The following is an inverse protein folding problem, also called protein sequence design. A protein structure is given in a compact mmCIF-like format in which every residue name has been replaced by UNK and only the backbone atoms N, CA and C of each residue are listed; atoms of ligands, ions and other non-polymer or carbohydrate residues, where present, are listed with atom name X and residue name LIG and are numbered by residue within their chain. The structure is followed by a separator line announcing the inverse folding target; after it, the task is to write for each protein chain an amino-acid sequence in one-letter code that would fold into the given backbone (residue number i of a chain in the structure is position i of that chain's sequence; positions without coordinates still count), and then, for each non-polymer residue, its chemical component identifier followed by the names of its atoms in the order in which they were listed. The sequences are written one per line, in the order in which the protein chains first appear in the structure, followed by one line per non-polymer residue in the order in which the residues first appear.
data_IF_437004169082
#
_entry.id   IF_437004169082
#
_cell.length_a   1.000
_cell.length_b   1.000
_cell.length_c   1.000
_cell.angle_alpha   90.00
_cell.angle_beta   90.00
_cell.angle_gamma   90.00
#
_symmetry.space_group_name_H-M   'P 1'
#
loop_
_entity.id
_entity.type
_entity.pdbx_description
1 polymer ?
#
# COMPACT_ATOMS: atom_id res chain seq x y z
N UNK A 1 -28.82 8.88 -20.09
CA UNK A 1 -30.52 8.54 -19.95
C UNK A 1 -31.68 8.80 -20.93
N UNK A 2 -32.44 7.27 -21.93
CA UNK A 2 -33.10 7.72 -22.92
C UNK A 2 -34.56 7.49 -22.46
N UNK A 3 -35.76 8.31 -22.55
CA UNK A 3 -37.06 7.78 -22.12
C UNK A 3 -37.79 7.59 -23.29
N UNK A 4 -37.86 6.25 -23.25
CA UNK A 4 -39.28 5.79 -24.55
C UNK A 4 -40.70 5.30 -24.46
N UNK A 5 -41.38 5.22 -25.70
CA UNK A 5 -42.92 4.56 -24.93
C UNK A 5 -42.53 3.07 -24.50
N UNK A 6 -43.22 2.51 -23.47
CA UNK A 6 -43.42 1.04 -22.61
C UNK A 6 -43.75 -0.41 -23.55
N UNK A 7 -44.80 0.71 -24.48
CA UNK A 7 -45.50 -0.17 -25.80
C UNK A 7 -44.74 -0.40 -27.06
N UNK A 8 -43.27 0.44 -27.24
CA UNK A 8 -42.36 0.28 -28.08
C UNK A 8 -41.20 -0.54 -27.79
N UNK A 9 -40.75 -0.90 -26.54
CA UNK A 9 -40.36 -1.76 -25.75
C UNK A 9 -40.44 -3.20 -25.43
N UNK A 10 -41.82 -3.42 -25.99
CA UNK A 10 -42.70 -4.74 -25.51
C UNK A 10 -42.28 -5.81 -23.87
N UNK A 11 -42.91 -5.73 -22.85
CA UNK A 11 -42.80 -6.79 -22.12
C UNK A 11 -43.05 -7.87 -22.38
N UNK A 12 -41.97 -8.60 -23.22
CA UNK A 12 -42.22 -10.05 -23.74
C UNK A 12 -41.57 -10.59 -24.76
N UNK A 13 -40.52 -11.73 -24.79
CA UNK A 13 -39.74 -12.05 -25.33
C UNK A 13 -39.30 -11.37 -26.92
N UNK A 14 -38.18 -10.99 -27.53
CA UNK A 14 -38.05 -10.82 -28.48
C UNK A 14 -37.49 -9.08 -28.67
N UNK A 15 -37.56 -8.46 -27.63
CA UNK A 15 -36.74 -6.85 -27.84
C UNK A 15 -35.31 -6.47 -27.38
N UNK A 16 -34.52 -7.76 -28.09
CA UNK A 16 -33.12 -7.21 -27.63
C UNK A 16 -32.99 -6.43 -29.43
N UNK A 17 -32.74 -5.30 -29.78
CA UNK A 17 -32.42 -4.70 -31.00
C UNK A 17 -33.83 -3.67 -31.40
N UNK A 18 -34.59 -3.24 -30.85
CA UNK A 18 -35.50 -2.10 -30.93
C UNK A 18 -35.21 -1.03 -31.23
N UNK A 19 -34.28 -0.59 -29.84
CA UNK A 19 -33.18 0.50 -29.86
C UNK A 19 -31.90 0.67 -30.07
N UNK A 20 -31.12 1.23 -30.89
CA UNK A 20 -29.87 1.04 -30.98
C UNK A 20 -29.21 2.48 -30.64
N UNK A 21 -28.68 2.66 -29.85
CA UNK A 21 -27.61 4.39 -29.03
C UNK A 21 -26.56 4.08 -29.79
N UNK A 22 -25.72 5.03 -30.84
CA UNK A 22 -24.58 4.92 -30.86
C UNK A 22 -24.08 6.76 -30.72
N UNK A 23 -23.08 6.28 -30.13
CA UNK A 23 -21.70 7.79 -29.81
C UNK A 23 -21.20 7.99 -31.07
N UNK A 24 -20.65 9.13 -31.37
CA UNK A 24 -19.41 9.69 -32.18
C UNK A 24 -18.92 11.12 -32.21
N UNK A 25 -17.83 11.25 -32.74
CA UNK A 25 -16.87 12.21 -32.41
C UNK A 25 -17.04 13.04 -33.87
N UNK A 26 -17.32 14.35 -33.74
CA UNK A 26 -18.00 15.20 -35.21
C UNK A 26 -17.17 15.09 -36.19
N UNK A 27 -16.99 14.59 -37.01
CA UNK A 27 -16.84 14.29 -38.53
C UNK A 27 -16.09 13.17 -38.47
N UNK A 28 -16.69 12.72 -37.88
CA UNK A 28 -16.04 10.79 -38.21
C UNK A 28 -17.47 9.99 -38.40
N UNK A 29 -16.99 9.29 -39.23
CA UNK A 29 -18.39 8.57 -40.08
C UNK A 29 -18.62 7.01 -39.10
N UNK A 30 -17.36 6.84 -38.65
CA UNK A 30 -17.79 5.57 -37.60
C UNK A 30 -17.94 5.99 -36.52
N UNK A 31 -18.80 4.94 -35.88
CA UNK A 31 -19.25 5.45 -34.62
C UNK A 31 -18.09 4.66 -33.38
N UNK A 32 -18.13 5.86 -31.94
CA UNK A 32 -17.21 5.06 -31.21
C UNK A 32 -17.77 4.10 -30.42
N UNK A 33 -18.83 4.02 -30.27
CA UNK A 33 -19.66 2.67 -29.23
C UNK A 33 -20.74 2.85 -29.49
N UNK A 34 -21.52 1.53 -29.89
CA UNK A 34 -22.46 1.16 -30.06
C UNK A 34 -23.38 0.00 -29.17
N UNK A 35 -24.93 0.45 -28.93
CA UNK A 35 -25.02 -0.23 -27.52
C UNK A 35 -26.79 -0.22 -28.54
N UNK A 36 -26.90 -2.17 -28.78
CA UNK A 36 -27.54 -2.69 -29.06
C UNK A 36 -28.41 -3.37 -28.50
N UNK A 37 -27.86 -3.92 -27.88
CA UNK A 37 -28.11 -5.14 -26.36
C UNK A 37 -28.39 -4.90 -25.38
N UNK A 38 -30.06 -4.54 -25.20
CA UNK A 38 -30.52 -4.48 -23.70
C UNK A 38 -31.09 -5.60 -22.99
N UNK A 39 -30.75 -5.78 -21.48
CA UNK A 39 -32.10 -6.45 -21.13
C UNK A 39 -32.65 -5.24 -20.07
N UNK A 40 -34.39 -5.57 -20.37
CA UNK A 40 -35.18 -4.50 -19.73
C UNK A 40 -35.22 -4.66 -18.55
N UNK A 41 -34.59 -3.94 -17.14
CA UNK A 41 -34.45 -4.14 -15.88
C UNK A 41 -35.89 -4.27 -15.81
N UNK A 42 -36.12 -4.65 -15.26
CA UNK A 42 -37.57 -5.30 -14.90
C UNK A 42 -38.56 -4.32 -14.50
N UNK A 43 -40.17 -4.06 -14.76
CA UNK A 43 -40.52 -3.12 -14.99
C UNK A 43 -40.83 -2.19 -13.79
N UNK A 44 -40.54 -2.68 -12.57
CA UNK A 44 -40.30 -2.28 -11.40
C UNK A 44 -39.20 -0.98 -10.44
N UNK A 45 -38.55 -0.47 -11.19
CA UNK A 45 -37.27 -0.07 -10.21
C UNK A 45 -37.95 1.87 -11.03
N UNK A 46 -38.10 2.41 -11.49
CA UNK A 46 -38.68 3.99 -11.88
C UNK A 46 -39.45 4.00 -12.91
N UNK A 47 -40.78 3.23 -13.22
CA UNK A 47 -41.52 3.82 -14.40
C UNK A 47 -42.90 4.68 -14.13
N UNK A 48 -42.65 5.37 -14.16
CA UNK A 48 -43.44 7.04 -14.12
C UNK A 48 -44.94 6.38 -15.24
N UNK A 49 -45.66 5.85 -14.91
CA UNK A 49 -46.46 5.21 -15.84
C UNK A 49 -46.59 4.67 -17.31
N UNK A 50 -46.64 4.76 -18.08
CA UNK A 50 -45.75 4.24 -19.81
C UNK A 50 -44.82 4.43 -20.21
N UNK A 51 -44.36 4.73 -19.47
CA UNK A 51 -42.81 5.68 -20.30
C UNK A 51 -41.72 4.57 -19.40
N UNK A 52 -40.71 3.87 -20.39
CA UNK A 52 -39.29 2.95 -20.34
C UNK A 52 -38.16 4.04 -20.24
N UNK A 53 -37.23 3.76 -19.51
CA UNK A 53 -36.00 4.54 -19.74
C UNK A 53 -34.94 3.63 -19.87
N UNK A 54 -34.14 3.40 -20.83
CA UNK A 54 -32.72 3.09 -21.26
C UNK A 54 -31.25 3.83 -20.58
N UNK A 55 -30.55 3.02 -20.38
CA UNK A 55 -29.56 3.78 -19.68
C UNK A 55 -27.79 3.09 -20.63
N UNK A 56 -27.00 4.25 -20.67
CA UNK A 56 -26.12 3.69 -21.34
C UNK A 56 -24.80 4.67 -20.53
N UNK A 57 -23.72 4.01 -20.44
CA UNK A 57 -22.53 4.69 -20.23
C UNK A 57 -21.16 4.37 -20.93
N UNK A 58 -21.02 5.72 -21.58
CA UNK A 58 -19.95 5.37 -22.58
C UNK A 58 -18.60 5.88 -21.60
N UNK A 59 -17.54 4.31 -22.66
CA UNK A 59 -16.29 4.57 -21.90
C UNK A 59 -15.70 5.54 -22.53
N UNK A 60 -15.50 5.77 -23.97
CA UNK A 60 -14.97 6.94 -24.51
C UNK A 60 -16.16 8.25 -24.77
N UNK A 61 -14.97 9.28 -25.09
CA UNK A 61 -15.51 10.78 -25.52
C UNK A 61 -16.20 10.45 -26.49
N UNK A 62 -17.38 11.31 -27.00
CA UNK A 62 -18.12 11.73 -28.00
C UNK A 62 -18.56 13.11 -27.66
N UNK A 63 -19.04 13.60 -29.29
CA UNK A 63 -20.36 14.87 -28.94
C UNK A 63 -21.07 14.87 -29.75
N UNK A 64 -21.72 13.78 -30.32
CA UNK A 64 -22.70 13.83 -31.14
C UNK A 64 -23.51 12.34 -30.58
N UNK A 65 -24.51 12.10 -30.91
CA UNK A 65 -25.31 11.05 -30.07
C UNK A 65 -26.53 10.71 -31.30
N UNK A 66 -26.99 9.73 -31.67
CA UNK A 66 -28.00 8.85 -32.72
C UNK A 66 -28.02 7.75 -32.04
N UNK A 67 -29.57 7.78 -31.88
CA UNK A 67 -31.07 6.88 -31.50
C UNK A 67 -31.61 6.43 -32.66
N UNK A 68 -31.30 5.50 -32.94
CA UNK A 68 -32.45 4.67 -33.89
C UNK A 68 -33.00 3.38 -33.63
N UNK A 69 -33.54 2.71 -34.87
CA UNK A 69 -34.44 1.71 -34.64
C UNK A 69 -33.29 0.52 -34.72
N UNK A 70 -33.55 -0.66 -34.28
CA UNK A 70 -32.35 -1.34 -34.70
C UNK A 70 -32.94 -2.68 -35.56
N UNK A 71 -32.50 -3.68 -36.28
CA UNK A 71 -32.16 -4.21 -37.25
C UNK A 71 -33.34 -5.52 -36.54
N UNK A 72 -34.78 -5.46 -37.02
CA UNK A 72 -35.53 -6.31 -36.99
C UNK A 72 -36.96 -6.39 -36.71
N UNK A 73 -36.98 -5.20 -35.92
CA UNK A 73 -38.46 -4.13 -35.85
C UNK A 73 -39.45 -3.55 -37.43
N UNK A 74 -39.75 -4.80 -37.93
CA UNK A 74 -40.16 -3.88 -39.02
C UNK A 74 -41.67 -3.55 -38.62
N UNK A 75 -42.44 -3.23 -37.56
CA UNK A 75 -43.87 -3.25 -36.57
C UNK A 75 -44.02 -1.88 -36.04
N UNK A 76 -43.05 -1.47 -35.79
CA UNK A 76 -43.06 0.09 -34.53
C UNK A 76 -43.06 1.28 -35.27
N UNK A 77 -44.29 1.63 -36.29
CA UNK A 77 -44.50 3.60 -36.42
C UNK A 77 -44.49 3.99 -35.33
N UNK A 78 -43.18 3.76 -34.22
CA UNK A 78 -43.51 4.23 -32.73
C UNK A 78 -42.51 4.46 -31.91
N UNK A 79 -41.34 4.68 -32.31
CA UNK A 79 -40.19 5.26 -31.51
C UNK A 79 -40.47 6.51 -31.07
N UNK A 80 -41.51 7.11 -29.84
CA UNK A 80 -41.82 8.22 -29.57
C UNK A 80 -40.27 8.60 -28.13
N UNK A 81 -39.14 9.20 -28.57
CA UNK A 81 -38.48 9.51 -27.33
C UNK A 81 -38.54 11.09 -27.03
N UNK A 82 -38.84 10.73 -25.39
CA UNK A 82 -39.64 11.64 -24.63
C UNK A 82 -39.24 12.54 -24.00
N UNK A 83 -38.02 12.07 -24.19
CA UNK A 83 -37.03 12.91 -23.34
C UNK A 83 -35.31 12.01 -23.77
N UNK A 84 -34.02 13.06 -23.52
CA UNK A 84 -33.07 12.45 -23.53
C UNK A 84 -32.30 13.17 -22.08
N UNK A 85 -31.66 12.74 -20.81
CA UNK A 85 -31.20 13.11 -20.43
C UNK A 85 -29.58 13.14 -20.28
N UNK A 86 -29.13 13.57 -20.83
CA UNK A 86 -27.26 13.74 -20.39
C UNK A 86 -26.68 14.16 -19.16
N UNK A 87 -26.02 13.62 -18.35
CA UNK A 87 -25.37 13.80 -17.44
C UNK A 87 -23.65 13.62 -17.48
N UNK A 88 -23.18 14.80 -17.65
CA UNK A 88 -21.59 14.78 -17.39
C UNK A 88 -21.35 14.76 -15.91
N UNK A 89 -21.90 13.09 -15.89
CA UNK A 89 -21.14 12.34 -14.28
C UNK A 89 -20.49 11.53 -14.37
N UNK A 90 -19.56 11.23 -14.62
CA UNK A 90 -17.99 10.00 -15.41
C UNK A 90 -18.64 9.21 -14.16
N UNK A 91 -18.40 8.91 -12.80
CA UNK A 91 -17.95 8.44 -11.72
C UNK A 91 -19.81 7.84 -11.08
N UNK A 92 -20.94 8.51 -12.00
CA UNK A 92 -22.21 8.32 -11.51
C UNK A 92 -22.72 8.57 -10.14
N UNK A 93 -21.94 9.51 -9.54
CA UNK A 93 -21.77 9.76 -7.68
C UNK A 93 -23.29 10.80 -7.66
N UNK A 94 -23.76 11.43 -9.31
CA UNK A 94 -25.09 12.35 -8.56
C UNK A 94 -24.72 13.68 -8.70
N UNK A 95 -23.58 13.97 -9.20
CA UNK A 95 -22.84 15.56 -8.98
C UNK A 95 -22.86 15.33 -10.94
N UNK A 96 -22.99 16.70 -11.19
CA UNK A 96 -22.26 17.04 -12.67
C UNK A 96 -21.12 17.66 -12.67
N UNK A 97 -20.45 16.61 -13.64
CA UNK A 97 -18.85 16.87 -13.34
C UNK A 97 -18.57 18.45 -13.92
N UNK A 98 -19.04 19.29 -14.35
CA UNK A 98 -19.25 20.60 -14.32
C UNK A 98 -19.38 21.51 -13.44
N UNK A 99 -20.28 21.23 -12.55
CA UNK A 99 -20.44 21.19 -11.27
C UNK A 99 -19.69 20.85 -9.87
N UNK A 100 -18.93 20.08 -10.30
CA UNK A 100 -17.94 19.25 -10.13
C UNK A 100 -16.83 20.26 -9.75
N UNK A 101 -16.70 21.18 -8.94
CA UNK A 101 -15.55 22.38 -8.85
C UNK A 101 -14.24 21.21 -9.54
N UNK A 102 -13.60 21.96 -10.62
CA UNK A 102 -12.33 21.74 -11.53
C UNK A 102 -11.33 21.12 -10.65
N UNK A 103 -11.68 20.65 -9.04
CA UNK A 103 -11.17 20.48 -8.07
C UNK A 103 -9.57 19.83 -8.15
N UNK A 104 -8.42 20.17 -7.92
CA UNK A 104 -7.25 19.31 -7.61
C UNK A 104 -7.24 18.78 -6.29
N UNK A 105 -8.69 18.49 -5.71
CA UNK A 105 -9.38 17.59 -4.55
C UNK A 105 -9.00 16.29 -5.20
N UNK A 106 -8.06 15.47 -4.52
CA UNK A 106 -8.01 14.32 -4.34
C UNK A 106 -9.29 13.88 -3.84
N UNK A 107 -9.70 12.27 -4.80
CA UNK A 107 -10.63 11.41 -4.13
C UNK A 107 -10.30 10.42 -3.45
N UNK A 108 -8.97 10.31 -3.24
CA UNK A 108 -8.20 8.76 -2.64
C UNK A 108 -6.95 9.37 -2.12
N UNK A 109 -6.06 8.50 -1.35
CA UNK A 109 -4.86 8.68 -0.55
C UNK A 109 -4.37 7.90 -1.09
N UNK A 110 -3.02 7.99 -1.40
CA UNK A 110 -1.82 6.60 -1.68
C UNK A 110 -0.88 7.06 -1.16
N UNK A 111 -0.16 6.12 -0.14
CA UNK A 111 1.17 6.12 0.35
C UNK A 111 1.90 4.67 -0.30
N UNK A 112 3.24 5.20 -0.74
CA UNK A 112 3.80 4.04 -1.38
C UNK A 112 5.27 3.93 -0.64
N UNK A 113 5.91 3.08 -0.22
CA UNK A 113 7.17 3.12 0.66
C UNK A 113 8.28 3.19 -0.08
N UNK A 114 8.54 3.06 -1.46
CA UNK A 114 9.15 3.55 -2.71
C UNK A 114 8.96 5.07 -3.03
N UNK A 115 8.09 5.63 -2.61
CA UNK A 115 7.68 7.54 -2.94
C UNK A 115 8.18 8.05 -1.52
N UNK A 116 8.78 8.94 -1.46
CA UNK A 116 8.80 10.15 -0.52
C UNK A 116 7.32 11.11 -0.46
N UNK A 117 6.70 11.43 0.18
CA UNK A 117 5.00 12.07 0.08
C UNK A 117 4.93 13.51 -0.04
N UNK A 118 6.40 13.88 -0.81
CA UNK A 118 6.55 15.20 -0.69
C UNK A 118 5.53 16.26 -1.54
N UNK A 119 5.09 15.54 -2.48
CA UNK A 119 3.54 15.90 -3.07
C UNK A 119 2.21 16.58 -2.69
N UNK A 120 2.07 15.82 -1.59
CA UNK A 120 0.87 15.37 -1.03
C UNK A 120 0.62 17.34 -0.03
N UNK A 121 1.61 18.28 0.71
CA UNK A 121 1.26 19.46 0.80
C UNK A 121 0.94 20.41 -0.14
N UNK A 122 1.02 19.65 -1.49
CA UNK A 122 0.30 20.75 -2.69
C UNK A 122 -0.98 20.54 -3.49
N UNK A 123 -1.48 19.34 -2.82
CA UNK A 123 -2.56 18.77 -2.84
C UNK A 123 -4.03 18.97 -1.84
N UNK A 124 -5.02 19.06 -2.18
CA UNK A 124 -5.71 19.28 -1.25
C UNK A 124 -7.14 17.58 -1.26
N UNK A 125 -7.42 17.15 -0.18
CA UNK A 125 -8.07 16.28 0.18
C UNK A 125 -9.25 16.28 0.66
N UNK A 126 -9.90 15.59 -0.40
CA UNK A 126 -11.79 15.06 1.05
C UNK A 126 -11.53 14.75 2.00
N UNK A 127 -12.38 15.35 2.96
CA UNK A 127 -13.08 14.04 4.31
C UNK A 127 -13.02 12.45 3.96
N UNK A 128 -13.23 11.87 4.51
CA UNK A 128 -13.87 10.85 4.32
C UNK A 128 -13.40 9.86 2.85
N UNK A 129 -11.66 9.57 2.65
CA UNK A 129 -11.49 9.03 1.56
C UNK A 129 -10.88 7.41 1.30
N UNK A 130 -10.87 7.11 0.36
CA UNK A 130 -10.46 5.73 0.27
C UNK A 130 -9.12 5.70 0.09
N UNK A 131 -8.27 4.94 1.54
CA UNK A 131 -6.79 4.61 1.71
C UNK A 131 -6.15 4.32 0.52
N UNK A 132 -5.24 3.93 -0.23
CA UNK A 132 -4.28 2.64 -0.85
C UNK A 132 -2.92 2.88 -0.04
N UNK A 133 -2.69 1.90 0.65
CA UNK A 133 -1.05 1.90 1.44
C UNK A 133 -0.37 0.57 1.11
N UNK A 134 0.60 1.11 -0.40
CA UNK A 134 1.79 0.01 -0.39
C UNK A 134 2.87 -0.13 0.58
N UNK A 135 2.92 -1.39 0.47
CA UNK A 135 4.32 -1.49 1.71
C UNK A 135 4.51 -3.00 2.13
N UNK A 136 5.35 -2.97 2.00
CA UNK A 136 6.07 -4.55 1.99
C UNK A 136 5.91 -5.10 3.33
N UNK A 137 5.18 -6.08 3.77
CA UNK A 137 5.41 -7.06 5.21
C UNK A 137 6.08 -7.97 5.33
N UNK A 138 6.21 -8.90 6.12
CA UNK A 138 6.65 -10.17 6.13
C UNK A 138 5.41 -10.67 7.54
N UNK A 139 4.52 -11.53 6.93
CA UNK A 139 3.50 -12.29 7.44
C UNK A 139 3.85 -13.03 8.48
N UNK A 140 2.96 -13.16 9.47
CA UNK A 140 3.45 -14.45 10.59
C UNK A 140 4.19 -13.37 11.31
N UNK A 141 4.66 -12.10 11.22
CA UNK A 141 6.13 -11.93 11.89
C UNK A 141 5.81 -10.01 12.36
N UNK A 142 6.05 -9.60 13.81
CA UNK A 142 5.94 -8.13 13.79
C UNK A 142 6.73 -7.15 12.94
N UNK A 143 6.59 -6.49 12.27
CA UNK A 143 7.17 -5.39 11.77
C UNK A 143 6.74 -3.57 11.85
N UNK A 144 8.03 -3.16 11.26
CA UNK A 144 7.67 -1.87 11.69
C UNK A 144 6.58 -0.75 11.06
N UNK A 145 5.87 0.00 11.31
CA UNK A 145 4.99 0.63 10.88
C UNK A 145 4.93 2.04 11.55
N UNK A 146 4.75 3.07 10.42
CA UNK A 146 4.44 4.83 11.17
C UNK A 146 3.09 5.02 9.64
N UNK A 147 2.09 5.87 9.72
CA UNK A 147 1.14 5.95 9.08
C UNK A 147 0.81 7.61 9.54
N UNK A 148 0.79 8.04 8.29
CA UNK A 148 -0.03 10.04 8.58
C UNK A 148 -1.12 10.30 8.65
N UNK A 149 -1.84 9.31 8.72
CA UNK A 149 -3.27 9.26 8.76
C UNK A 149 -3.68 8.50 10.26
N UNK A 150 -4.74 8.59 11.22
CA UNK A 150 -5.25 8.08 11.90
C UNK A 150 -5.99 6.95 11.77
N UNK A 151 -6.07 5.85 12.28
CA UNK A 151 -7.56 5.12 11.84
C UNK A 151 -7.82 4.48 13.13
N UNK A 152 -9.25 3.83 12.86
CA UNK A 152 -10.37 3.41 13.95
C UNK A 152 -9.78 2.31 13.95
N UNK A 153 -10.33 1.37 14.74
CA UNK A 153 -10.11 -0.22 14.71
C UNK A 153 -10.87 -1.19 13.52
N UNK A 154 -11.76 -0.50 13.01
CA UNK A 154 -12.91 -0.86 11.96
C UNK A 154 -11.49 -0.55 10.66
N UNK A 155 -11.39 0.24 10.39
CA UNK A 155 -10.66 0.91 9.14
C UNK A 155 -9.16 -0.15 9.20
N UNK A 156 -8.60 0.10 10.48
CA UNK A 156 -7.49 -0.69 10.82
C UNK A 156 -7.69 -2.26 10.09
N UNK A 157 -8.20 -3.06 10.98
CA UNK A 157 -9.13 -3.94 10.37
C UNK A 157 -9.51 -3.97 9.45
N UNK A 158 -9.81 -3.52 8.34
CA UNK A 158 -10.48 -3.26 6.61
C UNK A 158 -9.18 -3.44 6.01
N UNK A 159 -8.37 -2.47 6.63
CA UNK A 159 -6.98 -2.52 5.95
C UNK A 159 -5.88 -3.83 6.02
N UNK A 160 -5.51 -4.01 7.30
CA UNK A 160 -4.80 -5.46 7.93
C UNK A 160 -5.01 -6.39 8.21
N UNK A 161 -6.57 -6.55 8.11
CA UNK A 161 -7.38 -7.97 8.16
C UNK A 161 -7.70 -8.28 9.81
N UNK A 162 -8.60 -9.04 10.21
CA UNK A 162 -9.37 -9.26 11.11
C UNK A 162 -8.30 -9.85 12.49
N UNK A 163 -7.35 -10.30 11.87
CA UNK A 163 -6.10 -11.11 12.98
C UNK A 163 -4.91 -9.86 12.86
N UNK A 164 -4.79 -8.62 12.42
CA UNK A 164 -3.80 -7.81 12.54
C UNK A 164 -3.81 -7.43 13.88
N UNK A 165 -2.79 -7.05 14.04
CA UNK A 165 -1.76 -6.65 15.66
C UNK A 165 -1.02 -5.04 15.71
N UNK A 166 -1.46 -4.30 16.38
CA UNK A 166 -0.75 -2.96 16.62
C UNK A 166 -0.27 -3.16 18.32
N UNK A 167 1.34 -2.52 18.39
CA UNK A 167 1.66 -2.28 19.53
C UNK A 167 2.52 -1.21 19.50
N UNK A 168 2.26 -0.02 20.41
CA UNK A 168 3.14 0.99 20.80
C UNK A 168 4.33 0.65 21.55
N UNK A 169 5.59 1.38 21.44
CA UNK A 169 7.01 1.41 22.60
C UNK A 169 5.92 1.66 23.76
N UNK A 170 5.95 0.84 25.15
CA UNK A 170 6.00 0.87 26.16
C UNK A 170 6.88 0.87 27.30
N UNK A 171 7.68 0.11 27.33
CA UNK A 171 8.57 0.32 28.76
C UNK A 171 9.87 -0.41 28.44
N UNK A 172 11.35 -0.58 28.99
CA UNK A 172 12.08 -1.55 29.16
C UNK A 172 12.57 -1.93 30.11
N UNK A 173 13.02 -3.36 29.68
CA UNK A 173 12.99 -4.15 31.23
C UNK A 173 14.37 -5.21 30.36
N UNK A 174 14.74 -6.16 31.57
CA UNK A 174 15.73 -7.00 31.74
C UNK A 174 15.06 -8.53 31.61
N UNK A 175 14.99 -9.40 30.96
CA UNK A 175 15.24 -11.01 30.92
C UNK A 175 16.72 -11.45 31.31
N UNK A 176 16.11 -12.47 32.09
CA UNK A 176 18.10 -13.33 32.40
C UNK A 176 17.62 -14.84 31.21
N UNK A 177 17.97 -15.04 30.70
CA UNK A 177 19.04 -16.12 30.38
C UNK A 177 19.11 -17.75 31.29
N UNK A 178 18.49 -18.45 31.00
CA UNK A 178 19.38 -19.75 31.88
C UNK A 178 20.77 -19.97 31.98
N UNK A 179 21.64 -19.34 30.74
CA UNK A 179 23.22 -19.09 30.77
C UNK A 179 23.55 -18.44 31.49
N UNK A 180 22.58 -17.62 31.61
CA UNK A 180 22.86 -16.44 32.92
C UNK A 180 23.17 -14.89 31.75
N UNK A 181 23.48 -15.37 31.07
CA UNK A 181 23.15 -13.63 29.69
C UNK A 181 22.05 -13.06 30.64
N UNK A 182 22.12 -11.81 30.55
CA UNK A 182 21.54 -10.63 30.76
C UNK A 182 20.67 -10.27 29.43
N UNK A 183 19.51 -9.91 28.75
CA UNK A 183 19.11 -9.39 27.55
C UNK A 183 18.24 -8.07 27.97
N UNK A 184 18.20 -6.91 27.85
CA UNK A 184 17.52 -5.47 27.52
C UNK A 184 17.05 -5.70 26.33
N UNK A 185 15.29 -5.23 27.52
CA UNK A 185 14.42 -5.57 26.48
C UNK A 185 13.69 -4.14 26.19
N UNK A 186 13.18 -3.82 24.80
CA UNK A 186 12.34 -2.96 24.04
C UNK A 186 11.02 -3.59 24.19
N UNK A 187 10.11 -3.16 25.50
CA UNK A 187 9.06 -4.08 25.49
C UNK A 187 8.27 -2.69 24.54
N UNK A 188 7.38 -3.51 23.68
CA UNK A 188 5.87 -3.25 23.29
C UNK A 188 4.64 -3.92 23.97
N UNK A 189 3.66 -3.17 24.12
CA UNK A 189 2.40 -3.50 24.43
C UNK A 189 1.37 -3.43 23.47
N UNK A 190 0.73 -4.19 22.89
CA UNK A 190 -0.53 -4.16 22.38
C UNK A 190 -1.69 -3.48 22.45
N UNK A 191 -1.97 -2.73 21.18
CA UNK A 191 -3.20 -1.57 21.70
C UNK A 191 -4.29 -2.19 21.93
N UNK A 192 -4.92 -1.53 22.61
CA UNK A 192 -6.12 -2.06 23.42
C UNK A 192 -7.17 -1.34 22.47
N UNK A 193 -8.13 -2.19 22.00
CA UNK A 193 -9.64 -1.46 21.20
C UNK A 193 -10.28 -0.49 22.30
N UNK A 194 -10.49 0.56 22.20
CA UNK A 194 -11.31 1.42 22.62
C UNK A 194 -12.99 1.45 21.77
N UNK A 195 -13.43 2.44 22.67
CA UNK A 195 -15.32 2.62 21.32
C UNK A 195 -14.92 2.87 20.00
N UNK A 196 -15.82 2.51 19.09
CA UNK A 196 -15.54 2.51 17.68
C UNK A 196 -14.98 3.73 16.90
N UNK A 197 -15.05 4.91 18.06
CA UNK A 197 -14.98 5.97 16.87
C UNK A 197 -13.19 6.11 17.59
N UNK A 198 -12.50 5.64 18.38
CA UNK A 198 -11.50 5.77 19.60
C UNK A 198 -10.06 5.79 18.15
N UNK A 199 -8.95 6.62 18.02
CA UNK A 199 -8.07 6.15 16.99
C UNK A 199 -7.37 5.17 17.86
N UNK A 200 -7.13 3.96 17.16
CA UNK A 200 -6.53 2.70 17.21
C UNK A 200 -5.13 2.73 16.57
N UNK A 201 -4.97 3.47 15.39
CA UNK A 201 -3.70 3.88 14.98
C UNK A 201 -3.48 5.37 15.20
N UNK A 202 -3.05 5.79 15.91
CA UNK A 202 -2.78 7.56 15.56
C UNK A 202 -1.52 7.90 14.69
N UNK A 203 -2.09 8.94 13.85
CA UNK A 203 -0.82 9.57 12.61
C UNK A 203 -0.17 9.99 13.36
N UNK A 204 1.07 9.53 12.53
CA UNK A 204 2.63 10.36 12.89
C UNK A 204 3.21 9.62 13.95
N UNK A 205 2.77 8.17 14.86
CA UNK A 205 3.48 7.88 15.51
C UNK A 205 3.84 6.24 15.54
N UNK A 206 5.14 5.86 15.76
CA UNK A 206 5.74 4.70 15.26
C UNK A 206 5.38 3.69 16.23
N UNK A 207 5.05 2.68 15.66
CA UNK A 207 4.28 1.37 15.89
C UNK A 207 4.87 0.39 15.35
N UNK A 208 4.93 -1.28 16.43
CA UNK A 208 5.32 -2.36 15.03
C UNK A 208 3.79 -2.95 15.14
N UNK A 209 3.96 -3.50 14.19
CA UNK A 209 2.32 -4.03 13.63
C UNK A 209 2.64 -5.98 13.29
N UNK A 210 1.87 -6.71 13.52
CA UNK A 210 1.84 -8.12 13.07
C UNK A 210 0.57 -8.62 11.94
N UNK A 211 0.65 -8.96 10.91
CA UNK A 211 -0.34 -9.24 9.78
C UNK A 211 -0.25 -10.92 9.66
N UNK A 212 -1.21 -11.83 9.63
CA UNK A 212 -1.41 -12.69 9.42
C UNK A 212 -0.83 -13.22 7.79
N UNK A 213 -0.34 -14.41 7.87
CA UNK A 213 0.43 -14.47 6.10
C UNK A 213 -0.53 -14.62 4.81
N UNK A 214 -2.15 -14.97 5.07
CA UNK A 214 -2.44 -15.37 4.31
C UNK A 214 -3.17 -14.00 3.94
N UNK A 215 -3.30 -12.88 4.70
CA UNK A 215 -3.31 -11.75 4.43
C UNK A 215 -2.22 -11.27 3.59
N UNK A 216 -1.23 -11.12 3.86
CA UNK A 216 -0.15 -10.42 2.90
C UNK A 216 -0.23 -11.04 1.98
N UNK A 217 -0.49 -12.14 1.51
CA UNK A 217 -0.22 -12.76 -0.03
C UNK A 217 -1.44 -12.20 -0.76
N UNK A 218 -2.62 -12.54 -0.38
CA UNK A 218 -3.62 -11.54 -1.03
C UNK A 218 -3.66 -10.41 -1.38
N UNK A 219 -2.97 -9.86 -0.60
CA UNK A 219 -2.41 -8.07 -1.31
C UNK A 219 -0.85 -7.77 -2.10
N UNK A 220 -0.41 -8.81 -2.09
CA UNK A 220 0.94 -8.85 -2.64
C UNK A 220 0.62 -9.22 -4.42
N UNK A 221 -0.47 -9.52 -4.97
CA UNK A 221 -1.08 -10.28 -6.06
C UNK A 221 -0.90 -9.27 -7.31
N UNK A 222 0.70 -9.11 -8.25
CA UNK A 222 0.98 -8.55 -8.97
C UNK A 222 0.19 -8.27 -9.87
N UNK A 223 -0.79 -9.26 -10.48
CA UNK A 223 -1.68 -9.05 -11.33
C UNK A 223 -2.96 -7.71 -11.03
N UNK A 224 -2.86 -7.44 -9.59
CA UNK A 224 -4.28 -6.54 -9.14
C UNK A 224 -3.74 -5.26 -9.88
N UNK A 225 -4.23 -4.61 -10.85
CA UNK A 225 -4.04 -2.69 -10.72
C UNK A 225 -5.05 -2.28 -10.30
N UNK A 226 -4.49 -0.94 -9.33
CA UNK A 226 -5.61 -0.08 -8.88
C UNK A 226 -5.59 0.98 -9.98
N UNK A 227 -6.46 1.81 -10.34
CA UNK A 227 -6.40 3.05 -10.86
C UNK A 227 -6.71 4.42 -9.95
N UNK A 228 -5.69 5.30 -9.51
CA UNK A 228 -6.21 6.20 -8.37
C UNK A 228 -6.02 7.38 -9.15
N UNK A 229 -6.53 8.25 -8.55
CA UNK A 229 -6.37 10.14 -8.66
C UNK A 229 -5.55 10.46 -7.94
N UNK A 230 -5.11 9.84 -7.19
CA UNK A 230 -3.53 10.72 -6.28
C UNK A 230 -2.10 10.11 -6.72
N UNK A 231 -1.86 9.14 -7.50
CA UNK A 231 -0.57 8.62 -7.99
C UNK A 231 -0.72 7.59 -9.46
N UNK A 232 -2.16 7.53 -9.86
CA UNK A 232 -2.38 6.94 -11.14
C UNK A 232 -2.35 5.59 -10.86
N UNK A 233 -1.95 4.67 -11.86
CA UNK A 233 -1.93 3.22 -11.63
C UNK A 233 -0.87 2.70 -10.73
N UNK A 234 -1.20 1.66 -9.95
CA UNK A 234 -0.55 1.03 -8.63
C UNK A 234 -1.22 -0.03 -8.46
N UNK A 235 0.52 -1.36 -8.61
CA UNK A 235 0.03 -2.48 -8.56
C UNK A 235 1.12 -3.12 -7.74
N UNK A 236 1.22 -4.23 -7.02
CA UNK A 236 1.62 -4.63 -6.34
C UNK A 236 2.48 -5.83 -7.09
N UNK A 237 3.71 -5.11 -8.22
CA UNK A 237 4.45 -5.55 -9.08
C UNK A 237 5.63 -5.62 -8.43
N UNK A 238 6.72 -6.48 -9.14
CA UNK A 238 8.16 -6.63 -8.98
C UNK A 238 8.58 -5.54 -9.66
N UNK A 239 9.62 -4.33 -8.98
CA UNK A 239 10.29 -3.27 -9.43
C UNK A 239 11.78 -3.88 -10.42
N UNK A 240 11.52 -4.07 -11.84
CA UNK A 240 12.54 -5.05 -12.60
C UNK A 240 14.12 -4.34 -12.59
N UNK A 241 14.20 -2.91 -12.29
CA UNK A 241 14.72 -1.95 -12.39
C UNK A 241 15.73 -2.44 -11.24
N UNK A 242 14.88 -2.55 -10.16
CA UNK A 242 15.92 -2.70 -8.25
C UNK A 242 15.65 -3.81 -8.17
N UNK A 243 15.10 -4.78 -9.28
CA UNK A 243 15.28 -6.14 -8.16
C UNK A 243 14.49 -6.85 -7.12
N UNK A 244 13.62 -5.78 -6.75
CA UNK A 244 12.94 -5.53 -5.29
C UNK A 244 11.32 -5.45 -5.42
N UNK A 245 10.71 -6.49 -4.63
CA UNK A 245 8.78 -6.31 -5.02
C UNK A 245 8.41 -4.81 -4.56
N UNK A 246 7.40 -4.06 -5.27
CA UNK A 246 6.69 -3.63 -4.67
C UNK A 246 6.01 -3.85 -3.55
N UNK A 247 5.50 -3.62 -2.45
CA UNK A 247 4.69 -3.55 -1.25
C UNK A 247 3.51 -3.95 -1.64
N UNK A 248 2.56 -5.19 -0.77
CA UNK A 248 1.28 -5.06 -1.22
C UNK A 248 0.78 -3.81 -0.84
N UNK A 249 -0.46 -3.86 -1.38
CA UNK A 249 -1.73 -2.77 -1.25
C UNK A 249 -2.76 -3.29 -0.52
N UNK A 250 -3.18 -2.42 0.50
CA UNK A 250 -3.67 -2.55 1.75
C UNK A 250 -4.51 -1.30 1.71
N UNK A 251 -5.76 -1.66 2.20
CA UNK A 251 -6.97 -0.36 1.28
C UNK A 251 -8.05 -0.09 2.51
N UNK A 252 -7.67 1.42 2.81
CA UNK A 252 -9.47 1.77 3.82
C UNK A 252 -10.14 2.10 2.76
N UNK A 253 -11.47 1.48 2.93
CA UNK A 253 -12.54 1.79 1.78
C UNK A 253 -13.68 2.93 2.61
N UNK A 254 -13.76 3.46 1.80
CA UNK A 254 -14.61 5.17 2.31
C UNK A 254 -15.88 4.65 2.76
N UNK A 255 -16.57 3.83 2.05
CA UNK A 255 -17.92 3.16 1.79
C UNK A 255 -18.05 2.25 3.22
N UNK A 256 -16.92 1.50 4.37
CA UNK A 256 -17.09 0.90 4.89
C UNK A 256 -18.00 1.97 5.78
N UNK A 257 -18.47 1.12 7.38
CA UNK A 257 -19.71 2.21 7.87
C UNK A 257 -18.77 3.10 8.90
N UNK A 258 -17.76 2.61 9.20
CA UNK A 258 -16.95 3.75 10.05
C UNK A 258 -16.06 4.94 9.23
N UNK A 259 -16.21 4.98 7.82
CA UNK A 259 -16.05 5.57 6.75
C UNK A 259 -14.30 5.69 6.74
N UNK A 260 -13.62 5.91 5.56
CA UNK A 260 -12.73 6.04 4.82
C UNK A 260 -12.19 7.31 5.72
N UNK A 261 -10.26 7.47 5.24
CA UNK A 261 -9.57 8.29 6.22
C UNK A 261 -9.74 10.07 5.92
N UNK A 262 -9.45 10.40 7.04
CA UNK A 262 -9.14 12.09 6.90
C UNK A 262 -7.26 12.14 7.04
N UNK A 263 -7.00 13.00 5.99
CA UNK A 263 -6.09 13.35 6.22
C UNK A 263 -5.64 14.86 6.18
N UNK A 264 -4.55 15.27 7.06
CA UNK A 264 -3.82 16.31 7.74
C UNK A 264 -2.33 16.48 7.18
N UNK A 265 -1.77 17.35 6.43
CA UNK A 265 -0.12 17.18 6.31
C UNK A 265 0.41 17.60 7.46
N UNK A 266 1.59 16.11 7.40
CA UNK A 266 1.61 16.47 8.56
C UNK A 266 2.90 17.40 9.09
N UNK A 267 2.78 18.26 10.13
CA UNK A 267 4.01 19.37 10.15
C UNK A 267 5.92 18.55 10.53
N UNK A 268 5.95 17.80 10.59
CA UNK A 268 7.58 16.77 10.36
C UNK A 268 7.43 16.32 9.12
N UNK A 269 8.96 15.47 9.66
CA UNK A 269 8.94 13.86 8.13
C UNK A 269 9.83 13.12 9.40
N UNK A 270 10.41 13.33 10.59
CA UNK A 270 10.23 12.49 11.60
C UNK A 270 9.70 12.62 12.67
N UNK A 271 9.68 11.34 13.42
CA UNK A 271 8.65 11.04 14.52
C UNK A 271 8.94 10.18 15.52
N UNK A 272 8.83 10.98 16.51
CA UNK A 272 9.59 10.03 17.26
C UNK A 272 8.88 8.92 18.99
N UNK A 273 9.26 8.19 19.66
CA UNK A 273 8.66 8.17 20.79
C UNK A 273 9.94 7.85 21.93
N UNK A 274 10.37 8.64 22.88
CA UNK A 274 11.29 8.99 23.51
C UNK A 274 11.43 8.00 24.60
N UNK A 275 11.94 6.32 25.25
CA UNK A 275 12.10 5.90 26.24
C UNK A 275 13.19 5.97 27.01
N UNK A 276 13.66 7.41 26.71
CA UNK A 276 14.72 7.96 27.73
C UNK A 276 15.03 7.86 29.38
N UNK A 277 13.95 8.14 28.84
CA UNK A 277 13.20 8.53 31.17
C UNK A 277 13.08 7.01 31.82
N UNK A 278 12.97 5.75 30.92
CA UNK A 278 12.93 4.85 31.21
C UNK A 278 14.16 3.94 31.29
N UNK A 279 15.16 4.82 31.18
CA UNK A 279 16.22 3.95 31.23
C UNK A 279 16.63 3.57 32.45
N UNK A 280 17.08 2.04 32.76
CA UNK A 280 18.10 1.94 34.22
C UNK A 280 19.36 2.56 34.01
N UNK A 281 20.09 3.27 35.43
CA UNK A 281 20.58 3.49 35.84
C UNK A 281 22.23 2.75 35.17
N UNK A 282 21.90 1.66 35.41
CA UNK A 282 23.23 0.84 35.41
C UNK A 282 23.10 0.58 33.72
N UNK A 283 22.48 0.52 32.79
CA UNK A 283 22.44 0.37 31.12
C UNK A 283 23.66 1.71 31.30
N UNK A 284 24.17 1.21 30.29
CA UNK A 284 25.17 1.76 29.02
C UNK A 284 24.31 2.80 27.73
N UNK A 285 23.68 2.56 28.09
CA UNK A 285 22.58 3.29 26.78
C UNK A 285 21.71 4.41 27.89
N UNK A 286 22.33 5.74 27.16
CA UNK A 286 21.54 7.11 28.09
C UNK A 286 20.84 7.52 27.26
N UNK A 287 20.46 7.63 26.10
CA UNK A 287 18.78 8.04 25.47
C UNK A 287 18.80 6.65 24.62
N UNK A 288 17.45 6.26 24.22
CA UNK A 288 17.29 5.49 23.31
C UNK A 288 15.25 5.97 22.86
N UNK A 289 14.90 6.39 21.46
CA UNK A 289 14.19 6.81 20.78
C UNK A 289 13.99 5.99 19.63
N UNK A 290 12.50 5.25 19.28
CA UNK A 290 11.83 4.85 18.55
C UNK A 290 11.26 5.76 17.51
N UNK A 291 11.91 5.69 16.38
CA UNK A 291 11.69 6.65 15.45
C UNK A 291 11.33 6.18 14.09
N UNK A 292 10.12 7.34 13.39
CA UNK A 292 9.82 6.81 11.98
C UNK A 292 9.71 7.79 11.13
N UNK A 293 9.89 7.50 10.13
CA UNK A 293 9.76 8.45 8.57
C UNK A 293 9.22 8.08 7.46
N UNK A 294 8.64 8.64 6.48
CA UNK A 294 8.26 8.83 5.35
C UNK A 294 8.87 8.87 4.02
N UNK A 295 10.35 9.02 4.65
CA UNK A 295 11.14 9.73 3.55
C UNK A 295 11.44 7.93 2.95
N UNK A 296 11.20 7.84 1.43
CA UNK A 296 11.80 6.46 0.50
C UNK A 296 12.95 5.96 0.32
N UNK A 297 13.89 6.58 0.80
CA UNK A 297 15.58 6.61 1.50
C UNK A 297 15.66 7.36 2.02
N UNK A 298 15.15 6.95 3.54
CA UNK A 298 16.19 7.35 5.02
C UNK A 298 17.03 6.76 5.16
N UNK A 299 17.85 7.52 5.17
CA UNK A 299 19.42 6.85 6.41
C UNK A 299 19.20 6.55 7.70
N UNK A 300 19.83 4.98 7.78
CA UNK A 300 19.88 4.86 9.30
C UNK A 300 21.57 4.45 9.04
N UNK A 301 21.71 4.77 10.63
CA UNK A 301 23.04 5.24 10.95
C UNK A 301 23.87 3.92 11.52
N UNK A 302 24.94 3.87 11.25
CA UNK A 302 25.79 2.74 12.32
C UNK A 302 25.32 3.03 13.68
N UNK A 303 25.66 1.93 14.40
CA UNK A 303 24.79 1.88 16.19
C UNK A 303 23.06 1.83 16.19
N UNK A 304 22.60 2.04 15.13
CA UNK A 304 20.66 2.12 14.84
C UNK A 304 20.43 0.63 14.95
N UNK A 305 19.30 0.19 15.36
CA UNK A 305 18.29 -0.92 15.26
C UNK A 305 17.24 -0.60 14.37
N UNK A 306 17.46 -1.60 13.49
CA UNK A 306 15.98 -1.93 12.61
C UNK A 306 15.23 -2.85 12.79
N UNK A 307 14.34 -3.00 12.04
CA UNK A 307 13.33 -4.29 11.82
C UNK A 307 13.32 -4.69 10.30
N UNK A 308 13.47 -5.94 10.45
CA UNK A 308 13.86 -6.74 8.63
C UNK A 308 13.53 -8.02 8.95
N UNK A 309 12.56 -8.61 8.18
CA UNK A 309 12.30 -9.61 7.90
C UNK A 309 11.73 -10.68 9.52
N UNK A 310 10.70 -9.42 10.31
CA UNK A 310 10.62 -10.02 11.46
C UNK A 310 11.73 -9.99 13.10
N UNK A 311 12.62 -10.15 12.64
CA UNK A 311 13.65 -9.58 13.29
C UNK A 311 14.46 -7.88 13.30
N UNK A 312 14.97 -7.86 14.58
CA UNK A 312 15.43 -6.11 14.90
C UNK A 312 17.06 -7.25 15.41
N UNK A 313 17.51 -6.01 14.11
CA UNK A 313 19.17 -5.74 13.60
C UNK A 313 19.52 -4.75 13.74
N UNK A 314 20.80 -4.97 14.86
CA UNK A 314 21.78 -3.54 14.89
C UNK A 314 22.73 -3.30 14.17
N UNK A 315 22.91 -2.63 13.49
CA UNK A 315 23.78 -1.94 12.15
C UNK A 315 25.53 -1.61 12.31
N UNK A 316 25.91 -2.35 11.58
CA UNK A 316 27.55 -1.88 12.14
C UNK A 316 27.68 -1.06 11.00
N UNK A 317 27.53 -0.75 10.11
CA UNK A 317 27.22 0.37 9.31
C UNK A 317 26.12 1.33 8.72
N UNK A 318 26.30 2.56 8.26
CA UNK A 318 25.25 3.35 7.80
C UNK A 318 24.49 2.54 6.57
N UNK A 319 23.40 2.49 6.69
CA UNK A 319 21.93 1.87 5.62
C UNK A 319 21.30 2.70 5.26
N UNK A 320 20.26 2.46 4.47
CA UNK A 320 19.01 3.36 4.05
C UNK A 320 18.00 2.48 4.13
N UNK A 321 16.74 3.00 4.56
CA UNK A 321 15.42 2.05 4.29
C UNK A 321 14.28 2.92 3.73
N UNK A 322 13.74 2.28 2.77
CA UNK A 322 12.35 2.95 2.85
C UNK A 322 11.46 3.15 3.10
N UNK A 323 9.79 4.02 3.21
CA UNK A 323 9.39 4.99 3.88
C UNK A 323 8.14 4.14 4.63
N UNK A 324 7.58 5.02 5.51
CA UNK A 324 7.02 4.10 6.36
C UNK A 324 7.74 2.62 7.24
N UNK A 325 8.74 2.91 7.69
CA UNK A 325 9.36 2.45 8.47
C UNK A 325 9.65 2.85 9.64
N UNK A 326 10.04 2.43 10.85
CA UNK A 326 10.59 2.71 12.06
C UNK A 326 11.56 1.50 12.65
N UNK A 327 12.79 2.72 13.46
CA UNK A 327 14.13 2.11 13.61
C UNK A 327 14.11 2.68 15.02
N UNK A 328 15.09 2.44 15.53
CA UNK A 328 15.51 2.77 17.31
C UNK A 328 17.05 2.88 16.91
N UNK A 329 17.20 4.44 17.61
CA UNK A 329 18.29 4.81 18.24
C UNK A 329 18.48 4.98 19.44
N UNK A 330 20.25 4.42 19.60
CA UNK A 330 20.51 4.26 21.33
C UNK A 330 21.53 5.33 21.33
N UNK A 331 21.60 6.29 22.09
CA UNK A 331 23.14 6.51 22.26
C UNK A 331 23.42 5.79 23.39
N UNK A 332 25.31 6.03 23.87
CA UNK A 332 25.57 4.56 24.80
C UNK A 332 26.27 6.43 25.67
N UNK A 333 27.04 6.02 26.83
CA UNK A 333 27.60 7.09 27.37
C UNK A 333 29.60 7.03 27.32
N UNK A 334 29.75 6.33 26.03
CA UNK A 334 31.10 6.20 25.68
C UNK A 334 31.91 5.30 25.93
N UNK A 335 31.63 4.55 26.81
CA UNK A 335 32.47 3.53 27.40
C UNK A 335 33.16 2.20 26.39
N UNK A 336 31.61 2.35 25.72
CA UNK A 336 32.09 0.89 25.01
C UNK A 336 33.06 0.67 23.97
N UNK A 337 34.29 -0.15 24.35
CA UNK A 337 35.30 -0.91 23.50
C UNK A 337 34.58 -2.09 22.70
N UNK A 338 33.18 -2.57 23.02
CA UNK A 338 33.14 -3.61 21.77
C UNK A 338 32.14 -4.67 22.53
N UNK A 339 31.12 -3.81 22.99
CA UNK A 339 29.69 -4.44 23.63
C UNK A 339 28.16 -3.64 23.65
N UNK A 340 28.09 -3.06 21.91
CA UNK A 340 26.91 -2.82 21.96
C UNK A 340 25.82 -3.91 21.55
N UNK A 341 26.13 -5.38 22.58
CA UNK A 341 25.63 -6.19 22.39
C UNK A 341 24.29 -6.29 23.47
N UNK A 342 22.83 -6.30 23.57
CA UNK A 342 22.05 -5.55 24.32
C UNK A 342 20.51 -5.50 23.83
N UNK A 343 20.02 -4.71 23.23
CA UNK A 343 18.56 -4.58 22.86
C UNK A 343 18.00 -5.81 21.75
N UNK A 344 16.92 -6.06 22.57
CA UNK A 344 15.97 -6.68 21.94
C UNK A 344 14.64 -6.39 21.95
N UNK A 345 13.56 -6.40 21.02
CA UNK A 345 12.40 -6.47 21.34
C UNK A 345 11.15 -7.49 21.54
N UNK A 346 10.28 -7.28 22.15
CA UNK A 346 9.20 -8.05 22.63
C UNK A 346 7.94 -7.33 22.70
N UNK A 347 7.07 -8.31 22.55
CA UNK A 347 5.46 -7.39 22.38
C UNK A 347 5.07 -8.44 23.77
N UNK A 348 3.97 -7.48 24.87
CA UNK A 348 3.30 -8.56 25.40
C UNK A 348 3.91 -9.44 26.58
N UNK A 349 5.41 -9.11 26.65
CA UNK A 349 5.92 -10.45 27.37
C UNK A 349 6.44 -11.61 26.80
N UNK A 350 6.51 -11.55 25.30
CA UNK A 350 6.30 -12.92 24.81
C UNK A 350 7.39 -13.40 24.77
N UNK A 351 8.27 -14.30 24.28
CA UNK A 351 9.73 -14.50 23.90
C UNK A 351 9.97 -13.61 23.52
N UNK A 352 11.52 -13.15 23.92
CA UNK A 352 11.96 -12.34 23.49
C UNK A 352 12.72 -12.35 21.84
N UNK A 353 12.57 -11.50 20.89
CA UNK A 353 12.92 -12.06 19.49
C UNK A 353 14.60 -11.96 19.68
N UNK A 354 15.43 -13.11 18.84
CA UNK A 354 16.71 -13.00 19.29
C UNK A 354 17.22 -11.94 18.33
N UNK A 355 18.41 -11.23 18.74
CA UNK A 355 19.12 -10.30 18.32
C UNK A 355 20.10 -10.77 16.93
N UNK A 356 19.89 -10.60 15.63
CA UNK A 356 21.02 -10.96 14.67
C UNK A 356 22.01 -9.57 14.27
N UNK A 357 23.06 -10.06 15.04
CA UNK A 357 24.19 -8.49 14.71
C UNK A 357 24.38 -9.04 12.89
N UNK A 358 24.27 -7.45 12.11
CA UNK A 358 25.28 -7.75 11.28
C UNK A 358 26.52 -7.77 11.65
N UNK A 359 26.98 -8.31 11.56
CA UNK A 359 28.56 -8.24 11.46
C UNK A 359 28.30 -7.96 9.95
N UNK A 360 29.71 -7.06 9.64
CA UNK A 360 29.55 -6.51 7.90
C UNK A 360 29.23 -7.95 6.97
N UNK A 361 28.03 -7.78 6.37
CA UNK A 361 27.88 -8.56 4.75
C UNK A 361 29.39 -8.04 3.88
N UNK A 362 30.10 -8.16 4.29
CA UNK A 362 31.51 -8.35 3.96
C UNK A 362 30.89 -9.84 3.89
N UNK A 363 30.45 -11.03 2.89
CA UNK A 363 30.87 -11.68 2.38
C UNK A 363 31.86 -12.34 3.14
N UNK A 364 32.21 -13.31 4.18
CA UNK A 364 33.43 -13.46 4.06
C UNK A 364 33.78 -14.08 2.85
N UNK A 365 34.81 -13.86 2.14
CA UNK A 365 35.59 -13.81 0.53
C UNK A 365 36.15 -15.08 1.02
N UNK A 366 35.31 -15.91 0.91
CA UNK A 366 35.88 -17.40 0.88
C UNK A 366 36.78 -17.51 -0.92
N UNK A 367 38.50 -16.83 -0.28
CA UNK A 367 39.08 -16.90 -1.25
C UNK A 367 39.29 -17.84 -1.86
N UNK A 368 38.49 -19.00 -2.00
CA UNK A 368 38.45 -20.07 -3.01
C UNK A 368 38.27 -19.41 -4.09
N UNK A 369 39.95 -20.02 -4.70
CA UNK A 369 39.53 -19.80 -6.47
C UNK A 369 39.39 -21.03 -7.20
N UNK A 370 38.27 -20.77 -8.56
CA UNK A 370 37.97 -21.61 -9.07
C UNK A 370 38.43 -21.40 -10.74
N UNK A 371 38.58 -23.08 -11.51
CA UNK A 371 38.40 -22.72 -12.51
C UNK A 371 37.27 -22.51 -13.46
N UNK A 372 37.21 -22.09 -14.66
CA UNK A 372 35.41 -22.02 -15.51
C UNK A 372 34.94 -23.39 -15.41
N UNK A 373 35.76 -24.74 -15.38
CA UNK A 373 35.08 -26.08 -15.07
C UNK A 373 34.50 -26.25 -13.38
N UNK A 374 34.90 -25.47 -12.53
CA UNK A 374 34.32 -25.73 -11.53
C UNK A 374 35.22 -26.38 -10.59
N UNK A 375 36.36 -26.49 -10.60
CA UNK A 375 37.57 -27.33 -10.03
C UNK A 375 38.18 -25.63 -8.79
N UNK A 376 37.79 -26.44 -7.76
CA UNK A 376 38.52 -25.72 -7.00
C UNK A 376 40.33 -25.46 -7.00
N UNK A 377 40.61 -24.49 -6.59
CA UNK A 377 42.41 -24.87 -6.72
C UNK A 377 42.66 -23.38 -5.25
N UNK A 378 43.36 -23.94 -4.59
CA UNK A 378 44.25 -24.06 -3.41
C UNK A 378 44.93 -22.66 -2.60
N UNK A 379 45.46 -21.98 -3.61
CA UNK A 379 45.87 -20.45 -3.88
C UNK A 379 45.97 -19.44 -4.72
N UNK A 380 45.97 -18.65 -5.07
CA UNK A 380 45.95 -17.96 -5.93
C UNK A 380 47.74 -17.40 -6.45
N UNK A 381 48.72 -17.88 -5.24
CA UNK A 381 49.88 -17.76 -5.61
C UNK A 381 50.32 -19.35 -6.68
N UNK A 382 50.75 -18.51 -7.85
CA UNK A 382 51.78 -19.57 -8.87
C UNK A 382 50.65 -20.11 -9.94
N UNK A 383 49.65 -19.34 -9.92
CA UNK A 383 48.49 -19.57 -10.89
C UNK A 383 48.66 -19.52 -12.10
N UNK A 384 48.93 -20.34 -13.58
CA UNK A 384 49.48 -19.93 -14.73
C UNK A 384 48.14 -18.53 -14.78
N UNK A 385 48.57 -18.03 -16.37
CA UNK A 385 48.10 -17.20 -16.68
C UNK A 385 46.46 -17.60 -17.53
N UNK A 386 45.47 -17.13 -16.99
CA UNK A 386 43.56 -17.64 -17.67
C UNK A 386 42.94 -17.18 -16.58
N UNK A 387 41.71 -17.42 -17.06
CA UNK A 387 39.97 -17.34 -16.12
C UNK A 387 39.97 -18.33 -15.16
N UNK A 388 39.73 -17.56 -14.01
CA UNK A 388 39.20 -17.93 -13.07
C UNK A 388 38.03 -17.28 -12.16
N UNK A 389 37.62 -18.47 -11.36
CA UNK A 389 36.27 -17.49 -10.66
C UNK A 389 36.34 -17.69 -9.49
N UNK A 390 36.27 -16.27 -8.51
CA UNK A 390 36.45 -15.81 -7.22
C UNK A 390 35.63 -14.80 -6.58
N UNK A 391 34.81 -15.62 -4.99
CA UNK A 391 33.66 -14.77 -5.13
C UNK A 391 32.46 -14.77 -5.89
N UNK A 392 32.12 -15.25 -7.20
CA UNK A 392 31.15 -15.36 -8.15
C UNK A 392 31.69 -14.30 -8.90
N UNK A 393 32.71 -13.87 -9.40
CA UNK A 393 33.20 -12.82 -10.45
C UNK A 393 34.50 -13.57 -11.24
N UNK A 394 34.22 -13.62 -12.57
CA UNK A 394 35.52 -13.94 -13.20
C UNK A 394 36.84 -13.01 -12.78
N UNK A 395 37.53 -13.38 -13.09
CA UNK A 395 39.04 -12.91 -13.18
C UNK A 395 39.95 -13.29 -13.96
N UNK A 396 41.08 -12.34 -14.54
CA UNK A 396 41.99 -12.83 -15.23
C UNK A 396 43.12 -13.06 -14.38
N UNK A 397 44.27 -13.98 -14.52
CA UNK A 397 45.57 -13.95 -14.19
C UNK A 397 46.11 -13.71 -15.71
N UNK A 398 47.35 -12.39 -15.10
CA UNK A 398 47.98 -12.37 -16.53
C UNK A 398 49.57 -12.83 -16.74
#
# INVERSE_FOLDING_TARGET
MVVVNKAAVGLGLDVAGAVVVKTYISGQDDPVETYDDWSVLGANVISIGDKGYIFINPQKDFDEVTITEGKGVSLLSGLEVYGLLLRNDKDADGTPDADEPADDCKQDLVFQESVTPTDKAEKTYKDNITMYFQRTFVGNKWNSLILPVSLTQAQFVNAFGPKAKLAGADRLYEVKEDDGTTLHVVGFREVTAGPTTAKYLVANTPYIIYIDQDWVNSHSDADKVYSTWDAGDISATRDEAKGTMKGGIYIVDKDLEAGGVNFEEPSGRSYDVSLSDQIPADWTITALDFLGSYNSHQVVKKGDYIFNAGDMYHLACDHWMQGYRCWLTAQTDGTDTQGAKGLTFSCDQGAPTRIVQVEDLTRQQDNKVYTLSGQRVDAMTGLKPGVFIMNGKKMIVR
#
